data_IF_204013267677
#
_entry.id   IF_204013267677
#
_cell.length_a   1.000
_cell.length_b   1.000
_cell.length_c   1.000
_cell.angle_alpha   90.00
_cell.angle_beta   90.00
_cell.angle_gamma   90.00
#
_symmetry.space_group_name_H-M   'P 1'
#
loop_
_entity.id
_entity.type
_entity.pdbx_description
1 polymer ?
#
# COMPACT_ATOMS: atom_id res chain seq x y z
N UNK A 1 66.70 47.65 -3.82
CA UNK A 1 66.32 46.08 -2.96
C UNK A 1 65.24 45.37 -3.63
N UNK A 2 65.28 44.62 -3.30
CA UNK A 2 64.35 43.29 -4.13
C UNK A 2 63.92 42.30 -3.20
N UNK A 3 62.57 42.44 -3.28
CA UNK A 3 61.75 41.49 -2.89
C UNK A 3 61.08 41.00 -3.89
N UNK A 4 61.55 39.51 -4.77
CA UNK A 4 61.46 38.69 -5.32
C UNK A 4 60.83 37.64 -5.06
N UNK A 5 60.03 36.94 -4.59
CA UNK A 5 59.77 35.59 -4.58
C UNK A 5 58.30 35.23 -3.76
N UNK A 6 57.24 34.84 -4.31
CA UNK A 6 57.07 32.71 -4.56
C UNK A 6 55.74 32.82 -5.54
N UNK A 7 55.83 33.01 -6.93
CA UNK A 7 56.00 31.17 -6.96
C UNK A 7 54.50 30.59 -6.72
N UNK A 8 53.43 30.41 -7.25
CA UNK A 8 53.10 29.38 -8.08
C UNK A 8 51.29 29.56 -8.27
N UNK A 9 50.68 29.56 -9.56
CA UNK A 9 49.66 29.11 -9.96
C UNK A 9 49.54 27.43 -9.95
N UNK A 10 48.39 27.13 -10.26
CA UNK A 10 48.17 25.99 -10.01
C UNK A 10 47.67 24.99 -9.03
N UNK A 11 46.86 25.00 -8.58
CA UNK A 11 45.79 23.29 -8.11
C UNK A 11 44.41 23.42 -8.19
N UNK A 12 43.79 23.40 -8.91
CA UNK A 12 42.48 22.23 -9.04
C UNK A 12 41.91 22.56 -7.92
N UNK A 13 40.22 23.51 -7.91
CA UNK A 13 39.03 22.79 -7.35
C UNK A 13 39.12 21.88 -7.31
N UNK A 14 39.30 21.02 -6.16
CA UNK A 14 38.66 19.43 -6.07
C UNK A 14 38.93 19.50 -4.20
N UNK A 15 37.56 19.22 -3.18
CA UNK A 15 36.57 18.54 -3.71
C UNK A 15 35.95 19.26 -2.32
N UNK A 16 34.36 19.24 -2.47
CA UNK A 16 33.66 19.17 -1.42
C UNK A 16 32.44 19.47 -2.19
N UNK A 17 31.99 18.47 -3.28
CA UNK A 17 31.12 18.04 -3.51
C UNK A 17 30.72 16.78 -3.66
N UNK A 18 30.29 15.97 -2.93
CA UNK A 18 29.67 14.61 -2.97
C UNK A 18 29.25 13.78 -1.19
N UNK A 19 28.43 14.80 -0.37
CA UNK A 19 27.56 14.09 0.08
C UNK A 19 26.39 14.52 -0.36
N UNK A 20 26.11 13.88 -1.37
CA UNK A 20 24.61 13.31 -1.86
C UNK A 20 24.45 11.99 -0.96
N UNK A 21 23.91 12.41 0.34
CA UNK A 21 23.43 11.82 1.15
C UNK A 21 22.41 10.82 -0.15
N UNK A 22 22.04 9.90 -0.83
CA UNK A 22 20.65 9.37 -0.94
C UNK A 22 20.31 8.93 0.49
N UNK A 23 19.76 9.94 0.76
CA UNK A 23 18.27 9.68 1.34
C UNK A 23 17.22 9.43 0.67
N UNK A 24 16.97 8.25 0.71
CA UNK A 24 16.15 8.15 0.28
C UNK A 24 14.46 9.04 0.50
N UNK A 25 14.05 9.39 -0.05
CA UNK A 25 12.93 10.65 0.29
C UNK A 25 12.21 9.80 1.40
N UNK A 26 12.30 10.02 2.24
CA UNK A 26 11.15 9.56 3.67
C UNK A 26 9.70 10.09 3.51
N UNK A 27 8.96 9.35 2.47
CA UNK A 27 7.67 10.29 2.75
C UNK A 27 6.95 10.50 4.35
N UNK A 28 6.99 11.97 4.77
CA UNK A 28 6.56 12.74 5.70
C UNK A 28 5.57 11.83 5.96
N UNK A 29 5.84 11.66 7.55
CA UNK A 29 4.16 11.23 8.24
C UNK A 29 3.35 12.47 7.87
N UNK A 30 2.26 11.84 7.59
CA UNK A 30 1.31 13.00 7.46
C UNK A 30 0.86 13.55 8.57
N UNK A 31 0.05 15.04 8.84
CA UNK A 31 0.05 15.69 10.17
C UNK A 31 -0.74 15.19 11.47
N UNK A 32 -1.03 13.98 10.80
CA UNK A 32 -1.88 13.26 11.97
C UNK A 32 -0.55 12.02 12.40
N UNK A 33 0.30 12.15 12.34
CA UNK A 33 1.90 11.42 12.64
C UNK A 33 1.74 9.90 12.11
N UNK A 34 0.99 9.72 11.38
CA UNK A 34 0.53 8.10 10.88
C UNK A 34 1.64 7.73 9.64
N UNK A 35 1.86 6.58 9.51
CA UNK A 35 2.75 5.82 8.44
C UNK A 35 2.00 4.61 8.06
N UNK A 36 1.95 4.42 6.94
CA UNK A 36 1.30 3.48 5.57
C UNK A 36 2.78 2.35 5.43
N UNK A 37 2.88 0.92 5.48
CA UNK A 37 3.80 0.57 5.15
C UNK A 37 3.20 -0.80 4.36
N UNK A 38 3.86 -1.22 3.50
CA UNK A 38 3.13 -2.79 2.75
C UNK A 38 4.22 -3.62 3.20
N UNK A 39 3.89 -5.07 2.70
CA UNK A 39 4.54 -6.27 2.43
C UNK A 39 3.56 -6.44 1.62
N UNK A 40 4.29 -7.51 0.65
CA UNK A 40 3.65 -8.05 -0.43
C UNK A 40 4.70 -9.23 -0.37
N UNK A 41 3.89 -10.36 -0.60
CA UNK A 41 4.34 -11.70 -1.00
C UNK A 41 3.15 -12.20 -1.74
N UNK A 42 3.97 -12.82 -3.10
CA UNK A 42 3.27 -13.16 -4.16
C UNK A 42 3.78 -14.20 -5.11
N UNK A 43 3.16 -15.40 -5.12
CA UNK A 43 3.48 -16.90 -5.81
C UNK A 43 3.17 -16.63 -7.47
N UNK A 44 3.71 -16.63 -8.30
CA UNK A 44 3.94 -16.46 -9.71
C UNK A 44 3.88 -17.87 -10.29
N UNK A 45 2.99 -18.80 -11.18
CA UNK A 45 3.52 -19.60 -12.02
C UNK A 45 3.74 -18.99 -13.58
N UNK A 46 4.72 -19.26 -14.01
CA UNK A 46 5.00 -18.94 -15.60
C UNK A 46 5.19 -20.19 -16.78
N UNK A 47 4.80 -19.93 -17.49
CA UNK A 47 5.00 -20.93 -18.72
C UNK A 47 5.66 -20.66 -19.62
N UNK A 48 6.50 -20.74 -20.36
CA UNK A 48 7.33 -20.85 -21.52
C UNK A 48 7.22 -21.70 -22.15
N UNK A 49 6.25 -21.65 -23.43
CA UNK A 49 5.64 -22.30 -24.74
C UNK A 49 6.75 -21.87 -26.12
N UNK A 50 7.79 -21.60 -25.73
CA UNK A 50 9.07 -21.35 -26.77
C UNK A 50 10.01 -22.58 -26.72
N UNK A 51 10.96 -22.33 -27.63
CA UNK A 51 11.54 -23.34 -28.09
C UNK A 51 13.09 -23.02 -27.37
N UNK A 52 12.92 -21.36 -27.17
CA UNK A 52 13.99 -20.81 -26.56
C UNK A 52 14.08 -20.81 -24.84
N UNK A 53 15.46 -20.44 -24.04
CA UNK A 53 15.20 -19.98 -23.14
C UNK A 53 15.34 -18.56 -22.91
N UNK A 54 14.12 -18.21 -22.41
CA UNK A 54 13.86 -16.41 -21.85
C UNK A 54 14.98 -16.07 -20.54
N UNK A 55 15.45 -15.49 -20.56
CA UNK A 55 15.72 -14.20 -19.29
C UNK A 55 14.98 -13.18 -18.62
N UNK A 56 14.02 -13.86 -17.43
CA UNK A 56 13.29 -12.48 -17.22
C UNK A 56 14.32 -11.70 -15.77
N UNK A 57 14.46 -10.17 -15.96
CA UNK A 57 14.69 -9.17 -15.75
C UNK A 57 13.92 -8.61 -14.45
N UNK A 58 13.93 -8.87 -13.20
CA UNK A 58 13.66 -8.64 -11.94
C UNK A 58 13.82 -7.36 -11.24
N UNK A 59 12.75 -5.89 -11.03
CA UNK A 59 13.24 -5.04 -10.21
C UNK A 59 13.71 -5.60 -8.70
N UNK A 60 15.01 -4.93 -8.45
CA UNK A 60 15.48 -5.24 -7.00
C UNK A 60 14.87 -4.84 -5.65
N UNK A 61 14.03 -4.29 -6.04
CA UNK A 61 12.77 -4.43 -5.02
C UNK A 61 12.34 -4.96 -4.08
N UNK A 62 12.00 -6.04 -5.20
CA UNK A 62 11.19 -7.45 -5.04
C UNK A 62 12.35 -8.37 -4.49
N UNK A 63 12.60 -8.92 -3.85
CA UNK A 63 13.35 -10.60 -3.49
C UNK A 63 12.70 -11.63 -4.11
N UNK A 64 13.04 -12.38 -4.68
CA UNK A 64 12.34 -13.43 -5.52
C UNK A 64 12.90 -15.01 -5.22
N UNK A 65 12.20 -15.92 -4.87
CA UNK A 65 12.62 -17.14 -5.07
C UNK A 65 11.97 -18.63 -6.22
N UNK A 66 13.13 -18.61 -7.14
CA UNK A 66 12.46 -19.71 -8.30
C UNK A 66 12.39 -21.30 -7.32
N UNK A 67 11.39 -21.20 -7.31
CA UNK A 67 10.88 -22.72 -7.02
C UNK A 67 11.23 -23.70 -8.31
N UNK A 68 12.62 -24.75 -8.34
CA UNK A 68 12.73 -25.58 -8.49
C UNK A 68 12.91 -26.89 -7.60
N UNK A 69 12.82 -28.27 -7.98
CA UNK A 69 13.61 -29.40 -7.28
C UNK A 69 14.98 -28.94 -6.48
N UNK A 70 15.77 -27.73 -6.85
CA UNK A 70 16.79 -27.69 -6.30
C UNK A 70 16.63 -26.47 -4.91
N UNK A 71 15.90 -25.64 -5.48
CA UNK A 71 15.65 -24.20 -4.50
C UNK A 71 16.56 -22.82 -4.84
N UNK A 72 17.60 -23.68 -6.01
CA UNK A 72 18.74 -22.62 -5.44
C UNK A 72 19.24 -21.64 -6.17
N UNK A 73 17.82 -20.97 -6.83
CA UNK A 73 17.54 -20.01 -7.47
C UNK A 73 16.50 -18.77 -6.19
N UNK A 74 17.68 -17.63 -5.83
CA UNK A 74 16.93 -17.09 -4.73
C UNK A 74 17.84 -15.36 -4.61
N UNK A 75 17.48 -14.32 -4.34
CA UNK A 75 18.05 -13.44 -4.45
C UNK A 75 16.82 -12.59 -2.80
N UNK A 76 17.16 -11.87 -1.76
CA UNK A 76 17.09 -11.48 -0.40
C UNK A 76 17.07 -10.35 -0.38
N UNK A 77 17.17 -9.28 -1.52
CA UNK A 77 17.67 -7.66 -0.89
C UNK A 77 19.06 -7.50 -1.04
N UNK A 78 19.95 -8.29 -0.34
CA UNK A 78 21.74 -8.25 -0.24
C UNK A 78 22.24 -9.43 -0.51
N UNK A 79 21.76 -10.38 -0.97
CA UNK A 79 22.49 -11.79 -1.57
C UNK A 79 21.60 -12.16 -2.56
N UNK A 80 22.80 -12.58 -3.76
CA UNK A 80 22.26 -13.81 -4.75
C UNK A 80 22.98 -15.16 -4.31
N UNK A 81 22.11 -16.13 -4.23
CA UNK A 81 22.72 -17.61 -3.93
C UNK A 81 23.44 -18.15 -5.27
N UNK A 82 22.46 -17.42 -5.99
CA UNK A 82 23.14 -18.20 -7.80
C UNK A 82 23.83 -17.34 -8.50
N UNK A 83 24.44 -16.73 -8.38
CA UNK A 83 24.80 -15.31 -9.07
C UNK A 83 25.28 -15.48 -10.85
N UNK A 84 25.57 -16.72 -11.35
CA UNK A 84 25.74 -17.05 -12.46
C UNK A 84 24.59 -17.77 -13.01
N UNK A 85 23.74 -17.80 -12.46
CA UNK A 85 21.99 -18.02 -13.12
C UNK A 85 21.18 -17.34 -13.06
N UNK A 86 21.54 -15.96 -11.79
CA UNK A 86 20.56 -14.65 -11.88
C UNK A 86 21.24 -13.48 -12.01
N UNK A 87 22.69 -13.37 -12.24
CA UNK A 87 22.82 -12.34 -13.14
C UNK A 87 23.47 -12.49 -14.94
N UNK A 88 22.54 -11.57 -15.56
CA UNK A 88 23.56 -11.43 -17.05
C UNK A 88 23.74 -10.04 -17.21
N UNK A 89 24.57 -9.67 -17.88
CA UNK A 89 25.24 -8.00 -17.91
C UNK A 89 24.76 -7.53 -17.09
N UNK A 90 24.96 -7.73 -15.53
CA UNK A 90 24.77 -7.04 -14.60
C UNK A 90 23.69 -6.73 -14.13
N UNK A 91 22.79 -7.74 -14.49
CA UNK A 91 21.21 -7.31 -14.59
C UNK A 91 20.95 -8.69 -13.71
N UNK A 92 19.92 -8.30 -12.62
CA UNK A 92 19.51 -9.23 -11.52
C UNK A 92 18.29 -9.64 -12.79
N UNK A 93 17.86 -11.35 -11.94
CA UNK A 93 16.80 -12.06 -12.99
C UNK A 93 17.04 -13.65 -12.58
N UNK A 94 15.99 -14.32 -13.42
CA UNK A 94 16.30 -15.78 -13.59
C UNK A 94 16.27 -16.37 -15.03
N UNK A 95 16.54 -17.43 -15.69
CA UNK A 95 16.57 -17.94 -16.77
C UNK A 95 15.09 -18.94 -16.39
N UNK A 96 14.32 -18.31 -16.87
CA UNK A 96 12.80 -20.04 -18.05
C UNK A 96 13.21 -20.68 -18.84
N UNK A 97 13.46 -21.76 -18.85
CA UNK A 97 13.69 -22.92 -20.10
C UNK A 97 12.75 -23.45 -20.77
N UNK A 98 12.92 -23.58 -22.43
CA UNK A 98 12.11 -24.10 -23.58
C UNK A 98 11.06 -24.74 -22.42
N UNK A 99 9.86 -25.05 -22.56
CA UNK A 99 8.68 -26.00 -22.59
C UNK A 99 8.66 -26.09 -20.53
N UNK A 100 9.17 -25.10 -20.28
CA UNK A 100 9.11 -24.97 -18.29
C UNK A 100 8.50 -24.63 -18.15
N UNK A 101 7.78 -25.00 -16.86
CA UNK A 101 6.86 -24.59 -16.57
C UNK A 101 6.94 -24.13 -14.73
N UNK A 102 7.35 -22.88 -14.23
CA UNK A 102 8.13 -22.51 -12.84
C UNK A 102 7.83 -21.71 -12.01
N UNK A 103 7.58 -21.92 -10.68
CA UNK A 103 6.86 -21.33 -9.94
C UNK A 103 7.89 -20.26 -9.18
N UNK A 104 7.57 -18.80 -8.63
CA UNK A 104 8.08 -18.25 -8.11
C UNK A 104 7.82 -17.36 -7.31
N UNK A 105 8.50 -17.38 -5.99
CA UNK A 105 7.56 -16.17 -5.03
C UNK A 105 8.84 -15.16 -4.96
N UNK A 106 7.42 -14.08 -5.25
CA UNK A 106 8.27 -12.81 -5.27
C UNK A 106 7.92 -11.93 -3.65
N UNK A 107 8.71 -11.08 -2.96
CA UNK A 107 8.06 -10.80 -1.69
C UNK A 107 8.85 -9.75 -1.52
N UNK A 108 8.24 -8.54 -0.98
CA UNK A 108 8.90 -7.36 -0.46
C UNK A 108 8.75 -7.62 1.40
N UNK A 109 9.44 -7.44 2.15
CA UNK A 109 9.64 -7.57 4.20
C UNK A 109 9.89 -6.51 4.44
N UNK A 110 9.78 -6.66 5.27
CA UNK A 110 9.83 -5.52 6.98
C UNK A 110 11.03 -4.77 6.62
N UNK A 111 11.99 -5.42 6.10
CA UNK A 111 13.54 -4.64 5.72
C UNK A 111 13.48 -3.30 4.93
N UNK A 112 12.75 -3.56 4.10
CA UNK A 112 12.28 -2.63 2.69
C UNK A 112 10.92 -2.83 2.21
N UNK A 113 10.07 -2.05 3.37
CA UNK A 113 8.26 -1.91 2.64
C UNK A 113 8.34 -1.16 2.00
N UNK A 114 6.81 -1.45 1.33
CA UNK A 114 6.15 -0.28 -0.13
C UNK A 114 5.43 0.76 1.29
N UNK A 115 6.33 1.76 1.22
CA UNK A 115 5.18 3.19 1.67
C UNK A 115 4.04 3.18 0.81
N UNK A 116 3.26 3.68 1.39
CA UNK A 116 2.06 3.44 1.14
C UNK A 116 1.71 5.53 1.37
N UNK A 117 1.20 6.66 0.34
CA UNK A 117 1.13 7.90 0.93
C UNK A 117 -0.42 7.81 1.46
N UNK A 118 -0.38 8.72 2.46
CA UNK A 118 -1.21 9.03 3.52
C UNK A 118 -1.63 10.49 3.19
N UNK A 119 -2.94 11.13 3.27
CA UNK A 119 -3.38 12.13 3.24
C UNK A 119 -3.37 12.73 4.45
N UNK A 120 -3.72 14.41 4.30
CA UNK A 120 -3.10 15.10 5.28
C UNK A 120 -4.79 15.55 6.13
N UNK A 121 -4.62 15.09 7.32
CA UNK A 121 -5.87 15.97 7.91
C UNK A 121 -6.37 17.36 7.25
N UNK A 122 -7.37 17.54 7.42
CA UNK A 122 -8.10 19.01 7.82
C UNK A 122 -8.54 19.53 8.35
N UNK A 123 -7.83 20.34 9.33
CA UNK A 123 -8.68 20.59 10.65
C UNK A 123 -9.89 21.90 10.50
N UNK A 124 -10.98 21.98 10.60
CA UNK A 124 -11.65 23.00 10.82
C UNK A 124 -11.37 24.18 11.47
N UNK A 125 -11.02 25.41 10.68
CA UNK A 125 -10.58 26.48 11.49
C UNK A 125 -11.13 27.40 13.00
N UNK A 126 -12.41 26.68 13.05
CA UNK A 126 -13.22 26.98 14.31
C UNK A 126 -12.79 25.95 15.32
N UNK A 127 -12.06 24.57 15.51
CA UNK A 127 -12.17 24.14 16.83
C UNK A 127 -10.90 24.69 17.54
N UNK A 128 -9.28 24.53 16.99
CA UNK A 128 -8.02 24.91 17.69
C UNK A 128 -7.60 23.90 17.56
N UNK A 129 -6.63 24.28 18.38
CA UNK A 129 -5.53 22.60 18.36
C UNK A 129 -5.05 22.54 20.09
N UNK A 130 -4.93 21.29 20.47
CA UNK A 130 -4.65 20.52 21.36
C UNK A 130 -3.39 20.52 21.51
N UNK A 131 -3.07 20.88 22.69
CA UNK A 131 -1.07 20.70 22.89
C UNK A 131 -0.96 20.33 24.29
N UNK A 132 0.13 19.51 24.11
CA UNK A 132 0.81 19.22 25.53
C UNK A 132 1.71 19.37 26.35
N UNK A 133 1.60 20.94 27.38
CA UNK A 133 3.29 21.10 27.76
C UNK A 133 3.37 21.08 29.32
N UNK A 134 4.18 20.03 29.73
CA UNK A 134 4.79 19.97 31.20
C UNK A 134 3.73 18.44 31.58
N UNK A 135 3.35 18.14 30.89
CA UNK A 135 1.99 17.27 31.10
C UNK A 135 0.56 17.91 31.48
N UNK A 136 0.79 18.90 31.16
CA UNK A 136 -1.08 19.12 31.02
C UNK A 136 -1.42 19.49 29.99
N UNK A 137 -2.93 19.81 29.97
CA UNK A 137 -3.60 20.25 28.29
C UNK A 137 -3.75 21.38 28.20
N UNK A 138 -3.71 21.56 26.97
CA UNK A 138 -3.85 23.75 26.70
C UNK A 138 -4.47 23.37 25.61
N UNK A 139 -5.18 24.13 25.03
CA UNK A 139 -6.17 24.53 23.70
C UNK A 139 -5.82 25.86 23.23
N UNK A 140 -5.14 25.73 22.04
CA UNK A 140 -4.74 26.85 21.56
C UNK A 140 -6.31 27.20 20.82
N UNK A 141 -7.15 28.58 21.01
CA UNK A 141 -8.07 29.15 20.88
C UNK A 141 -7.78 30.00 19.52
N UNK A 142 -9.01 29.25 18.18
CA UNK A 142 -7.89 30.68 17.13
C UNK A 142 -9.08 31.69 17.59
N UNK A 143 -8.06 32.73 16.81
CA UNK A 143 -8.66 34.55 17.01
C UNK A 143 -9.78 34.47 16.20
N UNK A 144 -10.78 34.67 16.46
CA UNK A 144 -11.47 34.93 15.56
C UNK A 144 -12.07 36.39 15.59
N UNK A 145 -12.39 36.61 14.02
CA UNK A 145 -12.51 38.70 13.96
C UNK A 145 -14.60 38.84 14.12
N UNK A 146 -15.02 37.75 14.01
CA UNK A 146 -16.22 37.39 14.47
C UNK A 146 -16.93 36.93 15.19
N UNK A 147 -18.07 36.64 15.63
CA UNK A 147 -18.83 35.64 16.56
C UNK A 147 -18.56 34.05 15.84
N UNK A 148 -17.91 33.44 16.15
CA UNK A 148 -18.20 32.09 15.61
C UNK A 148 -19.15 31.12 16.37
N UNK A 149 -20.27 30.63 15.78
CA UNK A 149 -21.11 29.41 16.56
C UNK A 149 -20.47 28.28 17.38
N UNK A 150 -21.08 28.06 18.68
CA UNK A 150 -20.77 27.48 19.56
C UNK A 150 -20.54 25.53 19.44
N UNK A 151 -21.08 25.66 18.05
CA UNK A 151 -20.55 24.16 17.49
C UNK A 151 -20.11 24.78 16.37
N UNK A 152 -18.87 23.87 15.69
CA UNK A 152 -17.76 24.38 14.78
C UNK A 152 -18.36 23.25 13.95
N UNK A 153 -18.07 22.04 13.75
CA UNK A 153 -18.15 20.96 12.65
C UNK A 153 -18.53 19.81 13.54
N UNK A 154 -19.32 18.31 12.38
CA UNK A 154 -19.26 17.23 13.06
C UNK A 154 -18.02 16.84 12.26
N UNK A 155 -17.17 15.22 13.08
CA UNK A 155 -16.09 15.33 12.23
C UNK A 155 -16.43 13.58 12.32
N UNK A 156 -16.42 13.54 10.46
CA UNK A 156 -16.36 12.00 9.81
C UNK A 156 -14.74 11.37 9.61
N UNK A 157 -14.95 10.03 10.26
CA UNK A 157 -13.18 9.97 9.59
C UNK A 157 -13.06 9.57 8.31
N UNK A 158 -11.88 10.64 8.02
CA UNK A 158 -11.85 11.19 6.51
C UNK A 158 -10.83 9.30 6.31
N UNK A 159 -10.96 9.05 4.50
CA UNK A 159 -10.25 8.15 3.98
C UNK A 159 -9.11 9.17 3.91
N UNK A 160 -7.73 8.24 4.24
CA UNK A 160 -6.67 8.74 4.71
C UNK A 160 -5.71 8.18 3.52
N UNK A 161 -6.16 7.03 2.69
CA UNK A 161 -5.38 6.44 1.49
C UNK A 161 -6.40 6.16 0.23
N UNK A 162 -5.53 5.50 -0.80
CA UNK A 162 -6.45 5.63 -1.76
C UNK A 162 -5.64 3.90 -2.99
N UNK A 163 -6.60 3.14 -3.04
CA UNK A 163 -5.82 1.59 -3.42
C UNK A 163 -5.13 2.32 -4.78
N UNK A 164 -3.77 1.56 -4.55
CA UNK A 164 -3.14 1.26 -6.03
C UNK A 164 -4.06 0.34 -7.19
N UNK A 165 -3.95 0.65 -8.28
CA UNK A 165 -4.39 -0.69 -8.95
C UNK A 165 -3.00 -1.55 -9.54
N UNK A 166 -3.14 -2.67 -9.31
CA UNK A 166 -1.90 -3.43 -9.79
C UNK A 166 -2.09 -4.96 -10.81
N UNK A 167 -2.40 -4.64 -12.00
CA UNK A 167 -2.68 -6.13 -12.82
C UNK A 167 -1.55 -6.52 -12.65
N UNK A 168 -1.15 -7.96 -12.31
CA UNK A 168 -0.67 -8.60 -12.24
C UNK A 168 0.50 -9.24 -14.02
N UNK A 169 -0.84 -9.31 -14.69
CA UNK A 169 -0.12 -9.09 -16.47
C UNK A 169 0.71 -7.84 -16.69
N UNK A 170 0.73 -6.71 -15.91
CA UNK A 170 0.95 -5.38 -16.32
C UNK A 170 2.41 -5.40 -15.58
N UNK A 171 2.70 -6.45 -14.34
CA UNK A 171 4.15 -6.71 -14.09
C UNK A 171 4.71 -7.89 -14.69
N UNK A 172 4.35 -8.35 -15.62
CA UNK A 172 4.22 -9.85 -16.81
C UNK A 172 4.21 -8.69 -17.76
N UNK A 173 4.45 -7.80 -18.18
CA UNK A 173 4.13 -7.18 -19.67
C UNK A 173 5.59 -7.60 -20.29
N UNK A 174 5.35 -9.08 -20.80
CA UNK A 174 6.59 -9.46 -21.58
C UNK A 174 6.19 -9.21 -23.14
N UNK A 175 7.01 -8.71 -23.46
CA UNK A 175 7.12 -8.48 -25.11
C UNK A 175 6.98 -9.81 -25.85
N UNK A 176 7.38 -11.31 -25.31
CA UNK A 176 7.57 -12.44 -25.60
C UNK A 176 5.90 -13.11 -25.32
N UNK A 177 5.31 -13.27 -26.99
CA UNK A 177 4.08 -13.91 -26.69
C UNK A 177 4.48 -15.17 -26.19
N UNK A 178 5.08 -15.95 -26.24
CA UNK A 178 5.86 -17.63 -25.69
C UNK A 178 6.15 -17.32 -24.21
N UNK A 179 6.12 -16.12 -23.50
CA UNK A 179 6.28 -16.60 -22.19
C UNK A 179 4.51 -15.96 -21.64
N UNK A 180 3.81 -16.90 -21.22
CA UNK A 180 2.78 -16.94 -20.49
C UNK A 180 2.85 -16.84 -18.90
N UNK A 181 1.76 -15.77 -18.35
CA UNK A 181 1.73 -15.81 -16.92
C UNK A 181 0.45 -16.86 -16.97
N UNK A 182 0.33 -17.86 -16.24
CA UNK A 182 -0.51 -18.87 -15.46
C UNK A 182 -1.61 -18.39 -15.06
N UNK A 183 -0.97 -18.63 -13.48
CA UNK A 183 -1.69 -18.13 -12.55
C UNK A 183 -0.74 -17.25 -11.23
N UNK A 184 -1.79 -16.46 -10.28
CA UNK A 184 -0.70 -15.43 -9.32
C UNK A 184 -1.53 -15.99 -8.11
N UNK A 185 -0.91 -15.48 -7.09
CA UNK A 185 -1.72 -16.01 -5.19
C UNK A 185 -0.86 -15.26 -4.46
N UNK A 186 -1.17 -14.81 -3.67
CA UNK A 186 -0.53 -13.79 -2.69
C UNK A 186 -1.16 -13.45 -1.57
N UNK A 187 -0.77 -12.80 -0.41
CA UNK A 187 -0.99 -12.07 0.74
C UNK A 187 -0.60 -10.82 0.83
N UNK A 188 -1.29 -10.11 0.94
CA UNK A 188 -0.97 -8.63 1.32
C UNK A 188 -1.21 -8.47 2.89
N UNK A 189 -0.03 -7.31 3.78
CA UNK A 189 -0.07 -6.79 4.66
C UNK A 189 0.53 -5.73 4.81
N UNK A 190 -1.05 -4.77 5.51
CA UNK A 190 -0.52 -3.59 5.54
C UNK A 190 -0.55 -3.00 6.52
N UNK A 191 0.41 -2.27 7.39
CA UNK A 191 0.90 -2.13 8.38
C UNK A 191 0.66 -0.48 9.03
N UNK A 192 -0.54 0.20 9.73
CA UNK A 192 -0.54 1.65 9.47
C UNK A 192 0.51 1.76 11.34
N UNK A 193 1.05 2.63 11.24
CA UNK A 193 1.81 2.67 12.33
C UNK A 193 1.22 4.20 12.39
N UNK A 194 0.86 4.33 13.99
CA UNK A 194 0.64 6.02 14.12
C UNK A 194 2.17 5.78 15.45
N UNK A 195 2.77 7.32 15.14
CA UNK A 195 3.66 7.48 16.03
C UNK A 195 4.21 8.90 16.00
N UNK A 196 3.26 9.46 17.18
CA UNK A 196 3.28 10.79 17.47
C UNK A 196 4.47 11.66 18.16
N UNK A 197 5.25 12.67 18.58
CA UNK A 197 6.08 13.11 19.17
C UNK A 197 5.73 13.38 20.92
N UNK A 198 4.65 13.13 21.11
CA UNK A 198 3.92 13.27 22.41
C UNK A 198 4.05 11.92 23.06
N UNK A 199 5.22 11.61 23.59
CA UNK A 199 5.39 10.81 24.77
C UNK A 199 4.85 9.82 25.43
N UNK A 200 3.59 10.63 25.34
CA UNK A 200 2.30 9.74 26.40
C UNK A 200 1.23 9.36 26.06
N UNK A 201 0.53 8.79 24.51
CA UNK A 201 -0.11 7.90 24.39
C UNK A 201 -1.60 8.42 24.64
N UNK A 202 -1.58 9.57 24.69
CA UNK A 202 -3.22 9.37 25.00
C UNK A 202 -4.48 10.75 24.15
N UNK A 203 -3.68 10.56 22.96
CA UNK A 203 -4.78 10.75 22.00
C UNK A 203 -5.00 9.83 20.37
N UNK A 204 -5.80 9.90 20.25
CA UNK A 204 -6.43 9.22 19.79
C UNK A 204 -6.64 9.68 18.23
N UNK A 205 -6.77 8.56 16.97
CA UNK A 205 -7.15 9.53 15.67
C UNK A 205 -7.99 8.53 15.21
N UNK A 206 -9.23 8.61 14.41
CA UNK A 206 -10.45 8.17 13.80
C UNK A 206 -10.29 8.47 12.14
N UNK A 207 -9.82 7.15 11.53
CA UNK A 207 -9.95 7.42 10.20
C UNK A 207 -10.58 6.26 9.75
N UNK A 208 -10.76 6.60 8.36
CA UNK A 208 -10.75 5.59 7.28
C UNK A 208 -9.71 5.21 6.14
N UNK A 209 -9.76 4.34 6.12
CA UNK A 209 -8.80 3.27 5.88
C UNK A 209 -9.14 2.15 4.26
N UNK A 210 -8.56 2.37 3.15
CA UNK A 210 -8.95 1.23 2.06
C UNK A 210 -7.50 0.35 2.27
N UNK A 211 -8.02 -0.73 1.26
CA UNK A 211 -6.91 -1.52 0.61
C UNK A 211 -6.27 -0.63 -0.14
N UNK A 212 -4.31 -0.94 0.38
CA UNK A 212 -3.34 -0.15 -0.46
C UNK A 212 -3.33 -0.23 -1.79
N UNK A 213 -3.66 -1.75 -2.29
CA UNK A 213 -3.86 -2.27 -3.45
C UNK A 213 -4.50 -3.07 -3.83
N UNK A 214 -5.37 -2.87 -4.91
CA UNK A 214 -5.76 -3.41 -5.58
C UNK A 214 -5.65 -4.57 -7.12
N UNK A 215 -6.17 -5.92 -6.92
CA UNK A 215 -5.58 -6.51 -7.99
C UNK A 215 -6.94 -6.73 -9.02
N UNK A 216 -7.13 -6.08 -10.05
CA UNK A 216 -8.16 -5.98 -11.11
C UNK A 216 -8.33 -7.67 -11.40
N UNK A 217 -9.52 -8.31 -11.78
CA UNK A 217 -9.51 -9.65 -12.22
C UNK A 217 -9.19 -10.52 -11.55
N UNK A 218 -8.63 -10.22 -10.13
CA UNK A 218 -8.21 -11.16 -9.23
C UNK A 218 -9.64 -11.33 -8.05
N UNK A 219 -9.48 -12.65 -7.67
CA UNK A 219 -10.14 -13.02 -6.09
C UNK A 219 -9.60 -12.79 -4.99
N UNK A 220 -10.00 -11.48 -4.41
CA UNK A 220 -9.24 -10.61 -3.34
C UNK A 220 -10.16 -11.24 -2.31
N UNK A 221 -9.55 -12.07 -0.84
CA UNK A 221 -10.39 -12.82 0.00
C UNK A 221 -9.66 -12.65 1.41
N UNK A 222 -9.88 -13.35 2.54
CA UNK A 222 -9.42 -13.47 3.49
C UNK A 222 -9.10 -11.94 4.33
N UNK A 223 -9.79 -11.65 4.42
CA UNK A 223 -9.85 -9.70 5.21
C UNK A 223 -9.52 -10.33 6.58
N UNK A 224 -8.56 -9.43 7.33
CA UNK A 224 -8.28 -9.15 8.60
C UNK A 224 -7.58 -8.37 9.18
N UNK A 225 -8.35 -7.34 9.59
CA UNK A 225 -9.35 -7.48 10.81
C UNK A 225 -10.72 -7.12 9.86
N UNK A 226 -11.86 -8.26 9.89
CA UNK A 226 -12.92 -7.89 8.87
C UNK A 226 -13.36 -6.11 8.34
N UNK A 227 -13.87 -6.28 7.05
CA UNK A 227 -13.85 -4.21 6.62
C UNK A 227 -14.91 -3.87 7.53
N UNK A 228 -15.03 -2.66 8.03
CA UNK A 228 -16.05 -2.41 8.39
C UNK A 228 -17.09 -1.88 7.55
N UNK A 229 -17.08 -1.51 6.17
CA UNK A 229 -18.29 -1.48 4.99
C UNK A 229 -17.51 -1.36 3.92
N UNK A 230 -18.03 -1.65 2.87
CA UNK A 230 -17.88 -1.01 1.60
C UNK A 230 -17.67 0.48 0.93
N UNK A 231 -16.48 1.19 0.25
CA UNK A 231 -16.79 2.14 -0.13
C UNK A 231 -18.08 2.64 -1.01
N UNK A 232 -18.53 1.88 -1.23
CA UNK A 232 -20.13 2.60 -1.49
C UNK A 232 -20.92 2.96 -0.27
N UNK A 233 -20.91 2.56 0.41
CA UNK A 233 -21.51 2.48 1.89
C UNK A 233 -20.77 3.19 2.66
N UNK A 234 -19.52 3.59 2.42
CA UNK A 234 -18.30 4.48 3.06
C UNK A 234 -19.28 6.30 2.28
N UNK A 235 -19.01 6.03 1.40
CA UNK A 235 -19.62 7.76 0.71
C UNK A 235 -21.31 7.46 0.92
N UNK A 236 -22.43 6.57 0.73
CA UNK A 236 -23.62 6.97 1.16
C UNK A 236 -23.75 6.97 2.61
N UNK A 237 -22.73 6.64 3.91
CA UNK A 237 -23.03 6.69 5.45
C UNK A 237 -22.26 8.70 5.39
N UNK A 238 -21.29 9.13 4.63
CA UNK A 238 -20.63 10.64 4.67
C UNK A 238 -22.27 11.43 3.74
N UNK A 239 -22.82 10.88 3.02
CA UNK A 239 -24.14 11.95 2.68
C UNK A 239 -24.89 11.93 3.16
N UNK A 240 -25.65 10.80 3.88
CA UNK A 240 -26.65 10.71 4.92
C UNK A 240 -26.57 11.57 6.05
N UNK A 241 -24.81 11.57 6.32
CA UNK A 241 -24.85 12.17 7.70
C UNK A 241 -24.99 13.73 7.00
N UNK A 242 -23.86 14.22 5.98
CA UNK A 242 -24.01 15.53 5.52
C UNK A 242 -25.77 16.05 5.13
N UNK A 243 -26.35 15.53 5.45
CA UNK A 243 -27.97 15.62 4.88
C UNK A 243 -28.42 15.79 3.67
N UNK A 244 -27.62 14.95 2.61
CA UNK A 244 -27.63 14.91 1.04
C UNK A 244 -28.50 13.83 1.57
N UNK A 245 -29.79 13.91 0.19
CA UNK A 245 -31.01 12.84 0.06
C UNK A 245 -30.02 11.35 0.18
N UNK A 246 -30.22 10.97 1.43
CA UNK A 246 -29.73 9.25 0.81
C UNK A 246 -30.93 8.52 0.54
N UNK A 247 -30.67 7.32 -0.06
CA UNK A 247 -31.77 6.41 -0.53
C UNK A 247 -31.95 5.63 0.69
N UNK A 248 -33.17 6.24 1.50
CA UNK A 248 -33.43 5.01 2.67
C UNK A 248 -32.76 3.56 2.88
N UNK A 249 -31.72 3.50 3.65
CA UNK A 249 -31.43 2.41 4.74
C UNK A 249 -31.08 3.32 6.13
N UNK A 250 -32.09 2.60 6.87
CA UNK A 250 -31.92 2.75 8.57
C UNK A 250 -31.54 2.10 8.92
N UNK A 251 -30.08 2.97 9.86
CA UNK A 251 -28.83 2.04 10.10
C UNK A 251 -29.50 2.06 12.03
N UNK A 252 -29.66 1.09 12.48
CA UNK A 252 -29.71 0.84 14.06
C UNK A 252 -28.76 0.98 14.52
N UNK A 253 -28.10 1.27 15.73
CA UNK A 253 -27.10 1.39 16.52
C UNK A 253 -27.33 0.61 17.71
N UNK A 254 -26.53 -0.13 18.27
CA UNK A 254 -26.21 -0.76 19.34
C UNK A 254 -25.75 -0.24 20.43
N UNK A 255 -26.14 -0.26 21.84
CA UNK A 255 -25.48 -0.35 22.75
C UNK A 255 -24.33 -0.64 23.56
N UNK A 256 -23.07 0.21 23.62
CA UNK A 256 -21.50 -0.14 24.05
C UNK A 256 -21.97 -1.26 25.36
N UNK A 257 -20.61 -1.97 25.35
CA UNK A 257 -20.04 -2.03 26.60
C UNK A 257 -18.42 -2.25 26.50
N UNK A 258 -17.47 -1.97 27.32
CA UNK A 258 -15.95 -1.36 27.36
C UNK A 258 -15.13 -2.41 27.37
N UNK A 259 -15.02 -2.67 25.98
CA UNK A 259 -13.33 -2.76 25.27
C UNK A 259 -13.44 -4.19 24.36
N UNK A 260 -13.66 -2.95 22.48
CA UNK A 260 -13.41 -3.67 21.54
C UNK A 260 -14.38 -4.41 20.94
N UNK A 261 -15.12 -3.58 19.63
CA UNK A 261 -16.36 -4.24 19.06
C UNK A 261 -16.01 -3.63 17.46
N UNK A 262 -16.05 -4.94 16.89
CA UNK A 262 -16.43 -4.96 15.17
C UNK A 262 -17.62 -5.87 15.00
N UNK A 263 -18.46 -4.99 13.99
CA UNK A 263 -19.56 -5.50 13.50
C UNK A 263 -19.58 -6.22 12.05
N UNK A 264 -20.17 -7.37 12.34
CA UNK A 264 -20.78 -8.15 11.21
C UNK A 264 -21.83 -9.05 10.62
N UNK A 265 -22.30 -8.50 9.56
CA UNK A 265 -23.85 -9.22 8.93
C UNK A 265 -23.30 -9.63 7.52
N UNK A 266 -23.77 -11.42 7.77
CA UNK A 266 -24.08 -12.28 6.90
C UNK A 266 -24.91 -12.60 6.45
N UNK A 267 -25.25 -13.01 5.09
CA UNK A 267 -25.97 -13.85 4.16
C UNK A 267 -26.83 -14.00 3.13
N UNK A 268 -26.31 -14.29 1.81
CA UNK A 268 -26.94 -15.31 1.18
C UNK A 268 -27.53 -14.42 -0.32
N UNK A 269 -28.17 -15.03 -1.75
CA UNK A 269 -27.58 -15.65 -2.48
C UNK A 269 -27.54 -15.81 -4.33
N UNK A 270 -26.90 -16.23 -5.15
CA UNK A 270 -26.98 -16.94 -6.74
C UNK A 270 -28.10 -16.05 -7.53
N UNK A 271 -27.74 -15.89 -8.45
CA UNK A 271 -27.61 -16.45 -9.87
C UNK A 271 -26.82 -16.04 -11.09
N UNK A 272 -26.63 -17.21 -12.18
CA UNK A 272 -25.90 -17.71 -13.09
C UNK A 272 -25.88 -17.41 -14.83
N UNK A 273 -25.32 -16.87 -15.49
CA UNK A 273 -24.99 -17.02 -16.98
C UNK A 273 -24.06 -16.86 -17.46
N UNK A 274 -23.21 -17.62 -18.21
CA UNK A 274 -22.15 -17.05 -19.20
C UNK A 274 -22.22 -16.79 -20.88
N UNK A 275 -21.60 -15.74 -20.92
CA UNK A 275 -20.84 -15.98 -22.27
C UNK A 275 -19.52 -15.62 -22.73
N UNK A 276 -19.12 -16.09 -23.54
CA UNK A 276 -17.77 -16.04 -24.22
C UNK A 276 -17.30 -14.51 -24.26
N UNK A 277 -16.53 -13.83 -23.79
CA UNK A 277 -15.69 -12.08 -24.24
C UNK A 277 -14.67 -12.60 -24.35
N UNK A 278 -14.25 -12.21 -25.48
CA UNK A 278 -13.07 -11.83 -26.63
C UNK A 278 -12.31 -10.62 -25.84
N UNK A 279 -11.36 -10.63 -25.64
CA UNK A 279 -10.33 -10.13 -24.24
C UNK A 279 -10.52 -8.54 -25.40
N UNK A 280 -11.74 -7.30 -25.33
CA UNK A 280 -11.80 -6.05 -25.75
C UNK A 280 -10.94 -5.34 -24.08
N UNK A 281 -10.29 -4.30 -24.59
CA UNK A 281 -9.85 -3.32 -24.06
C UNK A 281 -10.16 -3.32 -22.52
N UNK A 282 -9.71 -3.54 -20.87
CA UNK A 282 -10.11 -3.62 -20.19
C UNK A 282 -10.73 -2.25 -19.84
N UNK A 283 -11.97 -1.95 -19.40
CA UNK A 283 -12.61 -0.88 -18.82
C UNK A 283 -12.78 -1.31 -17.18
N UNK A 284 -11.51 -0.34 -17.03
CA UNK A 284 -11.81 -1.00 -15.19
C UNK A 284 -12.95 -0.54 -14.62
N UNK A 285 -13.94 -1.36 -14.01
CA UNK A 285 -14.97 -1.69 -13.65
C UNK A 285 -14.73 -0.54 -12.25
N UNK A 286 -15.90 0.22 -12.09
CA UNK A 286 -15.55 0.79 -10.82
C UNK A 286 -15.71 -0.10 -9.98
N UNK A 287 -14.67 -0.95 -9.25
CA UNK A 287 -14.44 -1.95 -8.13
C UNK A 287 -14.86 -1.56 -6.90
N UNK A 288 -15.69 -2.08 -5.98
CA UNK A 288 -16.34 -1.31 -4.70
C UNK A 288 -15.57 -2.06 -4.14
N UNK A 289 -14.44 -1.86 -3.18
CA UNK A 289 -13.84 -2.18 -2.06
C UNK A 289 -14.06 -1.99 -0.54
N UNK A 290 -12.95 -2.78 0.03
CA UNK A 290 -13.59 -2.59 1.47
C UNK A 290 -12.79 -1.26 2.11
N UNK A 291 -13.50 -1.17 2.99
CA UNK A 291 -13.50 0.29 4.03
C UNK A 291 -13.14 -0.15 5.43
N UNK A 292 -12.17 0.14 6.03
CA UNK A 292 -12.11 0.32 7.81
C UNK A 292 -12.14 1.52 8.44
N UNK A 293 -13.29 1.76 9.41
CA UNK A 293 -13.20 2.43 10.01
C UNK A 293 -12.08 2.43 11.58
N UNK A 294 -11.07 2.97 11.59
CA UNK A 294 -10.27 2.41 12.89
C UNK A 294 -9.79 3.57 13.60
N UNK A 295 -9.81 3.55 15.05
CA UNK A 295 -9.55 3.84 15.75
C UNK A 295 -7.76 3.88 16.31
N UNK A 296 -7.11 4.75 15.86
CA UNK A 296 -5.76 4.29 16.60
C UNK A 296 -5.05 4.91 17.55
N UNK A 297 -4.38 4.76 18.83
CA UNK A 297 -3.67 5.39 19.26
C UNK A 297 -2.06 5.57 19.12
N UNK A 298 -1.75 6.81 19.80
CA UNK A 298 -0.38 6.94 19.74
C UNK A 298 0.59 6.22 20.67
N UNK A 299 1.50 5.45 19.09
CA UNK A 299 2.50 4.54 19.83
C UNK A 299 2.08 3.22 19.38
N UNK A 300 0.75 3.19 18.69
CA UNK A 300 0.35 1.82 18.23
C UNK A 300 0.26 1.96 16.71
N UNK A 301 0.06 0.30 16.61
CA UNK A 301 0.00 -0.35 15.05
C UNK A 301 -1.28 -0.90 14.92
N UNK A 302 -1.99 -0.86 13.71
CA UNK A 302 -2.75 -1.99 13.07
C UNK A 302 -2.17 -2.36 11.79
N UNK A 303 -2.52 -4.15 11.71
CA UNK A 303 -2.17 -4.72 10.69
C UNK A 303 -3.26 -5.26 9.52
N UNK A 304 -3.79 -4.89 8.34
CA UNK A 304 -4.80 -5.12 7.71
C UNK A 304 -4.09 -6.25 6.74
N UNK A 305 -4.62 -7.43 6.44
CA UNK A 305 -4.03 -8.73 5.93
C UNK A 305 -5.01 -9.04 4.88
N UNK A 306 -5.00 -9.33 3.74
CA UNK A 306 -5.70 -10.13 2.72
C UNK A 306 -5.20 -11.36 1.78
N UNK A 307 -5.97 -12.24 1.47
CA UNK A 307 -5.47 -12.72 0.26
C UNK A 307 -5.96 -11.98 -1.38
N UNK A 308 -4.88 -12.84 -2.36
CA UNK A 308 -5.35 -12.61 -3.38
C UNK A 308 -5.23 -14.11 -4.65
N UNK A 309 -6.26 -14.15 -5.24
CA UNK A 309 -6.01 -14.78 -6.01
C UNK A 309 -6.37 -15.03 -7.55
N UNK A 310 -5.66 -15.60 -8.54
CA UNK A 310 -6.14 -15.15 -10.08
C UNK A 310 -5.30 -16.27 -10.96
N UNK A 311 -6.55 -17.11 -11.68
CA UNK A 311 -6.06 -18.21 -12.65
C UNK A 311 -6.21 -17.73 -14.24
N UNK A 312 -5.76 -17.87 -14.88
CA UNK A 312 -5.71 -17.91 -16.57
C UNK A 312 -7.22 -18.88 -16.37
N UNK A 313 -8.48 -18.56 -17.21
CA UNK A 313 -9.67 -19.19 -17.30
C UNK A 313 -10.37 -19.49 -16.49
N UNK A 314 -10.00 -18.67 -15.20
CA UNK A 314 -11.14 -18.44 -14.05
C UNK A 314 -11.69 -17.23 -14.87
N UNK A 315 -13.23 -17.05 -14.99
CA UNK A 315 -14.08 -15.52 -15.20
C UNK A 315 -13.75 -14.73 -13.73
N UNK A 316 -13.26 -14.09 -13.74
CA UNK A 316 -13.28 -13.55 -12.59
C UNK A 316 -15.23 -12.81 -12.54
N UNK A 317 -16.00 -13.23 -11.82
CA UNK A 317 -16.93 -13.13 -11.50
C UNK A 317 -17.56 -11.30 -10.96
#
# INVERSE_FOLDING_TARGET
MINMRRFLPFLFIITILTLSFTSRPSIAQNNLYLKGLVDIEMNVTLINLGDEAKFLMVNPRYNFQVIRENLSESYNGIEINSPRKNVINYKLGFWVYPHEVVKIRFYINDSNPLEVPLRDFVTPQCTGNIYVENGRYFVEVPVFTSLAPPICDLMFPPLINSPMYLSPESLFNFRDPSLVLYSYEGLIKFKLIHNSSYKQGYFRDVIAVSPPILFPNAKVYGYYPHPTMNYTEYIEYLKGALGFKSTNIQAKMQKLDNNFMLYDVKLGLISTKIDLISVKNVKFKKVDYPIWVIWIGDNSSIEITYKFEWSRGEASE
#
